data_IF_177759732863
#
_entry.id   IF_177759732863
#
_cell.length_a   1.000
_cell.length_b   1.000
_cell.length_c   1.000
_cell.angle_alpha   90.00
_cell.angle_beta   90.00
_cell.angle_gamma   90.00
#
_symmetry.space_group_name_H-M   'P 1'
#
loop_
_entity.id
_entity.type
_entity.pdbx_description
1 polymer ?
#
# COMPACT_ATOMS: atom_id res chain seq x y z
N UNK A 1 -25.70 36.75 -3.18
CA UNK A 1 -25.96 36.27 -1.82
C UNK A 1 -24.83 35.78 -1.45
N UNK A 2 -23.55 36.91 -0.62
CA UNK A 2 -22.62 35.86 -0.19
C UNK A 2 -22.55 35.45 1.23
N UNK A 3 -22.23 34.31 1.46
CA UNK A 3 -22.04 33.44 2.30
C UNK A 3 -21.03 33.63 3.38
N UNK A 4 -21.03 34.83 4.20
CA UNK A 4 -19.83 35.03 4.73
C UNK A 4 -19.26 34.07 5.89
N UNK A 5 -18.91 33.59 6.07
CA UNK A 5 -18.41 32.81 7.86
C UNK A 5 -17.54 33.38 8.81
N UNK A 6 -18.22 33.46 9.86
CA UNK A 6 -17.32 33.36 10.96
C UNK A 6 -16.14 33.07 11.05
N UNK A 7 -15.02 33.81 11.49
CA UNK A 7 -13.39 32.93 11.53
C UNK A 7 -13.43 31.57 12.48
N UNK A 8 -14.13 31.96 13.02
CA UNK A 8 -14.07 30.46 14.52
C UNK A 8 -14.95 29.40 13.27
N UNK A 9 -15.74 29.63 12.54
CA UNK A 9 -16.53 28.37 11.61
C UNK A 9 -15.69 28.04 10.66
N UNK A 10 -14.80 29.08 10.19
CA UNK A 10 -13.16 28.71 9.30
C UNK A 10 -12.48 27.48 9.75
N UNK A 11 -12.06 28.39 10.54
CA UNK A 11 -11.14 27.66 11.56
C UNK A 11 -11.22 26.22 11.83
N UNK A 12 -12.87 25.94 12.60
CA UNK A 12 -13.40 24.50 12.96
C UNK A 12 -13.72 23.45 11.33
N UNK A 13 -13.98 23.95 10.28
CA UNK A 13 -13.93 23.40 8.89
C UNK A 13 -12.61 23.34 8.25
N UNK A 14 -11.44 23.98 8.76
CA UNK A 14 -10.51 23.81 8.62
C UNK A 14 -9.40 22.58 9.50
N UNK A 15 -10.03 22.27 11.12
CA UNK A 15 -8.99 21.43 11.55
C UNK A 15 -10.56 20.17 11.00
N UNK A 16 -11.46 19.92 10.58
CA UNK A 16 -12.28 18.90 9.86
C UNK A 16 -11.39 18.19 9.11
N UNK A 17 -11.34 19.27 7.88
CA UNK A 17 -10.86 19.24 6.71
C UNK A 17 -9.32 18.07 6.97
N UNK A 18 -8.47 18.70 7.51
CA UNK A 18 -7.24 18.02 8.10
C UNK A 18 -7.16 16.97 9.11
N UNK A 19 -8.49 16.16 9.79
CA UNK A 19 -8.82 15.27 10.62
C UNK A 19 -8.83 14.37 9.36
N UNK A 20 -9.71 14.76 8.36
CA UNK A 20 -10.06 13.64 7.56
C UNK A 20 -9.04 13.31 6.34
N UNK A 21 -8.57 14.51 5.59
CA UNK A 21 -7.46 13.83 5.13
C UNK A 21 -6.71 13.29 5.60
N UNK A 22 -6.21 13.41 7.10
CA UNK A 22 -4.89 12.62 7.79
C UNK A 22 -5.55 11.31 7.82
N UNK A 23 -6.94 10.86 8.38
CA UNK A 23 -7.47 9.50 8.56
C UNK A 23 -7.28 9.14 6.97
N UNK A 24 -7.67 9.57 6.34
CA UNK A 24 -7.80 8.79 4.92
C UNK A 24 -6.72 8.70 4.46
N UNK A 25 -5.49 9.26 4.97
CA UNK A 25 -4.19 9.19 4.43
C UNK A 25 -3.69 7.79 5.02
N UNK A 26 -3.57 8.06 6.18
CA UNK A 26 -3.66 6.83 7.36
C UNK A 26 -4.49 5.40 6.68
N UNK A 27 -5.44 5.37 6.53
CA UNK A 27 -6.32 4.44 6.01
C UNK A 27 -5.55 3.71 5.23
N UNK A 28 -5.54 4.53 4.14
CA UNK A 28 -4.95 4.44 3.02
C UNK A 28 -3.65 3.92 3.24
N UNK A 29 -2.07 4.10 3.96
CA UNK A 29 -0.86 3.88 4.30
C UNK A 29 -1.34 2.31 4.97
N UNK A 30 -2.44 2.41 5.80
CA UNK A 30 -2.33 1.22 6.76
C UNK A 30 -2.77 -0.46 5.97
N UNK A 31 -3.86 -0.31 4.65
CA UNK A 31 -4.05 -0.74 3.96
C UNK A 31 -3.23 -0.91 2.47
N UNK A 32 -2.38 0.08 2.27
CA UNK A 32 -1.06 0.01 1.49
C UNK A 32 -0.03 -0.17 2.47
N UNK A 33 0.34 -1.63 3.13
CA UNK A 33 1.53 -2.14 2.60
C UNK A 33 2.65 -1.67 3.11
N UNK A 34 3.05 -0.72 4.41
CA UNK A 34 3.85 0.37 5.06
C UNK A 34 4.27 -0.25 6.01
N UNK A 35 3.24 -0.79 7.11
CA UNK A 35 3.60 -1.43 8.40
C UNK A 35 4.30 -2.73 8.01
N UNK A 36 3.99 -3.17 7.28
CA UNK A 36 4.94 -4.70 7.38
C UNK A 36 5.48 -5.20 6.10
N UNK A 37 7.26 -5.22 6.27
CA UNK A 37 8.08 -5.49 5.04
C UNK A 37 7.31 -6.61 4.16
N UNK A 38 6.56 -7.82 4.52
CA UNK A 38 6.20 -8.82 3.92
C UNK A 38 4.72 -8.95 3.40
N UNK A 39 4.43 -9.01 2.06
CA UNK A 39 3.39 -8.99 1.17
C UNK A 39 2.69 -10.38 1.52
N UNK A 40 1.31 -10.28 1.32
CA UNK A 40 0.57 -11.81 0.72
C UNK A 40 0.63 -11.71 -1.01
N UNK A 41 0.36 -12.94 -1.67
CA UNK A 41 0.05 -13.03 -3.00
C UNK A 41 -0.60 -11.94 -3.70
N UNK A 42 -2.24 -11.46 -3.22
CA UNK A 42 -2.48 -9.96 -3.65
C UNK A 42 -1.83 -8.77 -3.86
N UNK A 43 -1.09 -8.53 -2.40
CA UNK A 43 -0.30 -7.41 -1.86
C UNK A 43 0.78 -6.84 -3.14
N UNK A 44 1.38 -8.61 -3.85
CA UNK A 44 2.50 -8.33 -3.98
C UNK A 44 2.18 -8.47 -5.67
N UNK A 45 0.84 -8.89 -6.17
CA UNK A 45 0.31 -8.61 -7.47
C UNK A 45 0.33 -7.07 -7.74
N UNK A 46 -0.92 -6.27 -6.80
CA UNK A 46 -1.08 -4.90 -5.97
C UNK A 46 0.51 -4.03 -6.16
N UNK A 47 1.31 -4.82 -5.51
CA UNK A 47 2.69 -3.89 -5.45
C UNK A 47 3.00 -3.68 -6.61
N UNK A 48 3.72 -5.04 -7.31
CA UNK A 48 4.27 -5.06 -8.62
C UNK A 48 3.47 -4.59 -10.09
N UNK A 49 1.95 -4.55 -10.03
CA UNK A 49 1.23 -3.91 -10.96
C UNK A 49 0.72 -4.98 -11.70
N UNK A 50 0.90 -6.10 -11.46
CA UNK A 50 1.05 -7.32 -12.63
C UNK A 50 0.07 -8.10 -12.00
N UNK A 51 -0.82 -9.02 -13.11
CA UNK A 51 -1.49 -10.19 -12.90
C UNK A 51 -0.67 -11.23 -11.74
N UNK A 52 -2.09 -11.92 -11.55
CA UNK A 52 -1.38 -13.17 -10.76
C UNK A 52 -0.39 -14.60 -11.25
N UNK A 53 -1.38 -14.61 -12.43
CA UNK A 53 -0.76 -15.76 -13.60
C UNK A 53 1.14 -15.06 -14.03
N UNK A 54 1.66 -13.63 -13.99
CA UNK A 54 2.59 -13.05 -14.23
C UNK A 54 3.58 -13.56 -12.81
N UNK A 55 3.18 -13.50 -11.36
CA UNK A 55 3.81 -13.45 -10.72
C UNK A 55 3.71 -14.90 -10.18
N UNK A 56 2.93 -16.06 -10.52
CA UNK A 56 3.51 -17.09 -10.67
C UNK A 56 4.63 -17.62 -11.59
N UNK A 57 4.51 -16.72 -12.49
CA UNK A 57 5.50 -17.06 -13.85
C UNK A 57 7.06 -16.38 -13.51
N UNK A 58 6.98 -15.44 -12.15
CA UNK A 58 7.85 -15.08 -12.06
C UNK A 58 8.20 -15.91 -11.03
N UNK A 59 7.30 -16.30 -9.92
CA UNK A 59 8.09 -17.39 -9.21
C UNK A 59 8.60 -18.78 -9.42
N UNK A 60 8.32 -19.01 -10.69
CA UNK A 60 9.03 -20.26 -11.57
C UNK A 60 10.52 -20.07 -12.09
N UNK A 61 10.49 -18.44 -12.29
CA UNK A 61 11.76 -17.78 -12.79
C UNK A 61 12.82 -17.56 -11.45
N UNK A 62 12.19 -17.55 -10.46
CA UNK A 62 13.17 -17.43 -9.39
C UNK A 62 12.75 -16.54 -8.13
N UNK A 63 12.31 -15.49 -8.58
CA UNK A 63 11.19 -14.06 -7.76
C UNK A 63 11.40 -14.96 -6.42
N UNK A 64 11.86 -14.76 -5.52
CA UNK A 64 12.12 -14.64 -4.00
C UNK A 64 10.87 -15.24 -3.18
N UNK A 65 10.49 -16.24 -2.80
CA UNK A 65 9.66 -16.79 -2.18
C UNK A 65 9.35 -16.99 -0.19
N UNK A 66 9.12 -16.67 0.32
CA UNK A 66 9.09 -16.98 1.88
C UNK A 66 7.29 -17.80 2.39
N UNK A 67 7.69 -19.16 2.42
CA UNK A 67 6.81 -20.69 3.13
C UNK A 67 6.71 -20.93 4.42
N UNK A 68 5.58 -20.08 5.00
CA UNK A 68 5.06 -20.87 6.44
C UNK A 68 3.87 -21.68 6.14
N UNK A 69 3.94 -22.98 6.58
CA UNK A 69 3.31 -23.80 6.32
C UNK A 69 2.61 -23.80 5.11
N UNK A 70 1.10 -23.48 4.94
CA UNK A 70 0.51 -23.01 3.95
C UNK A 70 0.52 -21.78 2.90
N UNK A 71 0.48 -21.28 3.64
CA UNK A 71 0.85 -19.69 3.40
C UNK A 71 2.00 -19.39 2.67
N UNK A 72 2.04 -17.85 1.60
CA UNK A 72 3.08 -17.23 0.89
C UNK A 72 3.41 -16.22 1.66
N UNK A 73 4.50 -15.33 1.24
CA UNK A 73 4.69 -14.21 1.58
C UNK A 73 5.97 -13.98 1.04
N UNK A 74 5.81 -12.60 0.57
CA UNK A 74 6.95 -12.21 -0.64
C UNK A 74 7.71 -10.44 0.69
N UNK A 75 8.83 -10.90 0.70
CA UNK A 75 9.47 -9.49 1.31
C UNK A 75 10.30 -8.54 0.15
N UNK A 76 9.88 -7.18 -0.18
CA UNK A 76 9.75 -6.38 -0.67
C UNK A 76 11.01 -6.23 -1.15
N UNK A 77 11.77 -5.90 -0.58
CA UNK A 77 13.91 -5.82 -0.33
C UNK A 77 14.17 -6.52 -1.45
N UNK A 78 13.72 -7.91 -1.07
CA UNK A 78 13.78 -9.19 -1.75
C UNK A 78 13.41 -8.78 -3.77
N UNK A 79 12.13 -8.72 -3.73
CA UNK A 79 11.09 -8.73 -5.12
C UNK A 79 11.99 -7.46 -5.69
N UNK A 80 12.54 -6.39 -4.98
CA UNK A 80 13.15 -4.94 -5.69
C UNK A 80 14.58 -5.57 -6.20
N UNK A 81 15.17 -6.27 -5.25
CA UNK A 81 17.03 -6.36 -5.46
C UNK A 81 16.80 -7.76 -6.74
N UNK A 82 15.94 -8.79 -6.62
CA UNK A 82 15.67 -9.54 -7.68
C UNK A 82 15.44 -9.00 -9.64
N UNK A 83 14.28 -7.84 -9.34
CA UNK A 83 13.94 -6.83 -9.87
C UNK A 83 15.07 -6.26 -10.63
N UNK A 84 15.99 -5.83 -9.88
CA UNK A 84 17.25 -4.98 -10.59
C UNK A 84 18.41 -6.12 -10.83
N UNK A 85 18.33 -7.30 -11.26
CA UNK A 85 18.93 -8.36 -11.10
C UNK A 85 18.71 -9.02 -12.24
N UNK A 86 17.23 -8.37 -13.17
CA UNK A 86 16.74 -9.33 -13.95
C UNK A 86 17.53 -8.82 -15.73
#
# INVERSE_FOLDING_TARGET
>A
MQVILPDEQVHQIQLLIADLIKREIENRLDNCILGSPFLNKQQACDYLRISNNTLDSWIKQGLPVIRVGKTVRFDKSEINRWLQNQ
#
